data_IF_209103021832
#
_entry.id   IF_209103021832
#
_cell.length_a   1.000
_cell.length_b   1.000
_cell.length_c   1.000
_cell.angle_alpha   90.00
_cell.angle_beta   90.00
_cell.angle_gamma   90.00
#
_symmetry.space_group_name_H-M   'P 1'
#
loop_
_entity.id
_entity.type
_entity.pdbx_description
1 polymer ?
#
# COMPACT_ATOMS: atom_id res chain seq x y z
N UNK A 1 -36.12 26.41 9.55
CA UNK A 1 -35.44 25.33 9.80
C UNK A 1 -35.00 24.29 8.05
N UNK A 2 -33.72 23.72 8.03
CA UNK A 2 -33.00 24.40 6.96
C UNK A 2 -33.30 22.78 6.56
N UNK A 3 -34.02 22.44 5.34
CA UNK A 3 -34.13 20.59 4.93
C UNK A 3 -32.94 20.23 4.67
N UNK A 4 -32.44 19.11 5.06
CA UNK A 4 -31.58 18.65 4.92
C UNK A 4 -31.53 18.25 3.40
N UNK A 5 -30.22 18.67 2.67
CA UNK A 5 -29.94 18.09 1.26
C UNK A 5 -30.23 16.82 1.45
N UNK A 6 -30.85 15.98 0.23
CA UNK A 6 -30.58 14.71 0.11
C UNK A 6 -30.28 14.32 -0.62
N UNK A 7 -28.94 13.41 0.10
CA UNK A 7 -27.75 13.08 -0.60
C UNK A 7 -27.89 12.11 -1.69
N UNK A 8 -27.57 12.55 -2.74
CA UNK A 8 -27.92 11.59 -4.33
C UNK A 8 -27.63 10.11 -3.90
N UNK A 9 -28.77 9.91 -4.65
CA UNK A 9 -28.61 8.02 -4.75
C UNK A 9 -27.27 7.85 -5.15
N UNK A 10 -27.11 6.68 -4.22
CA UNK A 10 -26.17 5.84 -5.22
C UNK A 10 -25.97 4.60 -5.64
N UNK A 11 -25.28 4.26 -7.25
CA UNK A 11 -25.88 3.17 -8.22
C UNK A 11 -24.92 1.94 -8.14
N UNK A 12 -25.04 0.86 -8.56
CA UNK A 12 -24.25 0.01 -8.33
C UNK A 12 -24.97 -1.15 -9.43
N UNK A 13 -23.84 -1.44 -10.46
CA UNK A 13 -24.39 -2.33 -11.21
C UNK A 13 -23.52 -3.56 -11.59
N UNK A 14 -23.78 -4.76 -11.03
CA UNK A 14 -22.93 -5.98 -11.22
C UNK A 14 -23.92 -7.34 -12.45
N UNK A 15 -23.05 -8.01 -12.88
CA UNK A 15 -23.19 -9.57 -13.49
C UNK A 15 -23.04 -10.08 -12.20
N UNK A 16 -24.26 -11.05 -11.86
CA UNK A 16 -24.30 -12.11 -10.78
C UNK A 16 -24.37 -13.38 -11.34
N UNK A 17 -23.59 -14.15 -10.99
CA UNK A 17 -23.45 -15.60 -11.55
C UNK A 17 -24.73 -16.57 -10.42
N UNK A 18 -25.69 -16.43 -11.23
CA UNK A 18 -26.69 -17.40 -10.60
C UNK A 18 -26.86 -19.19 -11.03
N UNK A 19 -27.32 -20.07 -10.30
CA UNK A 19 -27.63 -21.17 -10.01
C UNK A 19 -28.92 -21.19 -11.58
N UNK A 20 -28.56 -21.83 -12.61
CA UNK A 20 -29.70 -22.45 -13.71
C UNK A 20 -30.77 -23.02 -13.41
N UNK A 21 -31.82 -22.87 -13.37
CA UNK A 21 -32.90 -23.42 -13.15
C UNK A 21 -33.17 -25.03 -14.17
N UNK A 22 -32.68 -24.95 -15.10
CA UNK A 22 -33.31 -25.72 -16.47
C UNK A 22 -31.89 -25.38 -17.15
N UNK A 23 -30.63 -26.97 -17.22
CA UNK A 23 -29.57 -27.50 -17.80
C UNK A 23 -29.56 -27.13 -19.03
N UNK A 24 -31.22 -26.69 -19.74
CA UNK A 24 -31.12 -26.87 -21.50
C UNK A 24 -31.46 -25.53 -21.84
N UNK A 25 -31.80 -24.15 -20.61
CA UNK A 25 -32.10 -23.22 -21.22
C UNK A 25 -30.94 -22.07 -21.71
N UNK A 26 -31.03 -21.75 -22.98
CA UNK A 26 -30.37 -21.51 -23.64
C UNK A 26 -30.09 -19.64 -23.24
N UNK A 27 -29.61 -19.18 -22.37
CA UNK A 27 -29.33 -18.29 -21.64
C UNK A 27 -28.50 -18.33 -19.82
N UNK A 28 -26.92 -18.22 -20.47
CA UNK A 28 -26.04 -18.74 -19.11
C UNK A 28 -26.39 -17.81 -17.97
N UNK A 29 -26.29 -19.20 -16.83
CA UNK A 29 -26.30 -18.55 -15.51
C UNK A 29 -25.83 -17.47 -15.11
N UNK A 30 -26.38 -16.50 -15.44
CA UNK A 30 -25.70 -15.19 -14.87
C UNK A 30 -27.31 -14.29 -15.14
N UNK A 31 -27.08 -13.10 -14.60
CA UNK A 31 -27.90 -11.67 -14.23
C UNK A 31 -27.25 -10.39 -14.32
N UNK A 32 -27.89 -9.45 -15.39
CA UNK A 32 -27.22 -8.25 -14.67
C UNK A 32 -28.41 -7.62 -14.08
N UNK A 33 -27.54 -6.80 -12.42
CA UNK A 33 -28.43 -6.36 -11.30
C UNK A 33 -27.88 -4.55 -11.20
N UNK A 34 -28.75 -3.64 -11.86
CA UNK A 34 -28.59 -2.25 -11.65
C UNK A 34 -29.56 -2.07 -10.29
N UNK A 35 -28.80 -2.01 -9.16
CA UNK A 35 -29.28 -0.93 -8.58
C UNK A 35 -28.98 0.83 -7.63
N UNK A 36 -30.18 0.87 -7.07
CA UNK A 36 -30.07 2.43 -7.00
C UNK A 36 -30.18 2.19 -5.55
N UNK A 37 -29.31 3.15 -4.43
CA UNK A 37 -29.37 2.96 -3.15
C UNK A 37 -29.97 4.48 -2.46
N UNK A 38 -30.61 4.72 -1.69
CA UNK A 38 -30.84 5.47 -0.85
C UNK A 38 -30.79 5.39 0.38
N UNK A 39 -30.62 6.39 1.54
CA UNK A 39 -30.32 6.28 2.62
C UNK A 39 -31.24 5.11 3.36
N UNK A 40 -32.26 4.85 3.14
CA UNK A 40 -33.69 4.12 3.98
C UNK A 40 -34.38 3.17 2.37
N UNK A 41 -33.93 3.21 1.69
CA UNK A 41 -34.69 2.40 0.98
C UNK A 41 -33.66 2.27 -0.23
N UNK A 42 -34.11 1.03 -1.56
CA UNK A 42 -33.70 0.96 -2.83
C UNK A 42 -34.20 0.69 -3.70
N UNK A 43 -34.06 0.31 -4.91
CA UNK A 43 -34.57 -0.14 -6.43
C UNK A 43 -33.83 -1.17 -6.80
N UNK A 44 -34.46 -2.29 -7.40
CA UNK A 44 -33.55 -2.71 -7.94
C UNK A 44 -34.30 -3.11 -9.73
N UNK A 45 -33.40 -3.18 -10.70
CA UNK A 45 -33.81 -3.27 -11.92
C UNK A 45 -32.81 -5.04 -12.07
N UNK A 46 -33.07 -6.23 -12.74
CA UNK A 46 -32.33 -7.26 -13.18
C UNK A 46 -33.03 -7.37 -14.58
N UNK A 47 -32.11 -7.94 -15.29
CA UNK A 47 -32.23 -8.48 -16.35
C UNK A 47 -31.10 -10.05 -16.88
N UNK A 48 -32.03 -11.24 -17.15
CA UNK A 48 -31.17 -12.21 -17.91
C UNK A 48 -31.08 -11.99 -19.43
N UNK A 49 -30.75 -10.70 -19.76
CA UNK A 49 -30.88 -10.31 -21.52
C UNK A 49 -31.72 -10.90 -22.06
N UNK A 50 -32.96 -11.36 -21.97
CA UNK A 50 -34.14 -11.65 -22.38
C UNK A 50 -35.33 -11.38 -21.67
N UNK A 51 -35.72 -11.22 -20.65
CA UNK A 51 -36.26 -11.04 -19.75
C UNK A 51 -35.81 -9.29 -19.30
N UNK A 52 -36.66 -8.64 -18.13
CA UNK A 52 -36.57 -8.03 -17.45
C UNK A 52 -37.36 -7.96 -16.22
N UNK A 53 -37.02 -7.40 -14.42
CA UNK A 53 -37.76 -7.74 -13.78
C UNK A 53 -37.44 -6.57 -12.61
N UNK A 54 -38.13 -5.71 -11.79
CA UNK A 54 -37.97 -4.44 -10.79
C UNK A 54 -38.89 -4.92 -9.37
N UNK A 55 -37.94 -4.31 -8.70
CA UNK A 55 -38.53 -4.07 -7.16
C UNK A 55 -38.44 -2.74 -6.67
N UNK A 56 -39.27 -2.14 -6.53
CA UNK A 56 -39.06 -0.75 -5.33
C UNK A 56 -39.21 -1.19 -3.63
N UNK A 57 -37.97 -1.31 -2.99
CA UNK A 57 -37.78 -1.83 -1.90
C UNK A 57 -38.48 -0.28 -0.94
N UNK A 58 -39.63 -0.10 -1.12
CA UNK A 58 -40.10 1.10 0.34
C UNK A 58 -39.25 1.52 1.62
N UNK A 59 -38.78 2.65 1.96
CA UNK A 59 -38.58 2.56 3.57
C UNK A 59 -39.72 1.91 4.35
N UNK A 60 -40.50 1.44 4.48
CA UNK A 60 -41.15 0.79 5.22
C UNK A 60 -41.17 -0.66 5.27
N UNK A 61 -40.80 -1.51 4.05
CA UNK A 61 -40.50 -2.56 3.85
C UNK A 61 -38.73 -3.27 4.10
N UNK A 62 -38.17 -2.08 4.03
CA UNK A 62 -36.76 -2.28 4.22
C UNK A 62 -36.91 -1.94 5.95
N UNK A 63 -37.33 -0.87 6.34
CA UNK A 63 -37.16 -1.58 7.80
C UNK A 63 -37.74 -2.48 8.81
N UNK A 64 -38.66 -3.20 7.82
CA UNK A 64 -39.75 -4.20 8.78
C UNK A 64 -38.58 -5.65 7.99
N UNK A 65 -37.82 -5.66 7.30
CA UNK A 65 -36.56 -6.92 6.62
C UNK A 65 -35.69 -6.06 7.43
N UNK A 66 -35.21 -5.02 8.03
CA UNK A 66 -34.17 -5.45 8.79
C UNK A 66 -34.61 -5.28 10.12
N UNK A 67 -35.52 -5.27 10.86
CA UNK A 67 -36.10 -5.93 11.86
C UNK A 67 -36.09 -6.88 12.25
N UNK A 68 -36.52 -8.00 10.90
CA UNK A 68 -37.08 -9.21 10.70
C UNK A 68 -35.10 -10.09 10.84
N UNK A 69 -34.44 -9.13 10.42
CA UNK A 69 -33.07 -9.68 10.55
C UNK A 69 -32.25 -9.35 12.28
N UNK A 70 -32.58 -8.59 13.36
CA UNK A 70 -31.92 -7.81 14.06
C UNK A 70 -30.83 -7.24 13.81
N UNK A 71 -31.26 -6.14 13.07
CA UNK A 71 -29.75 -5.31 12.48
C UNK A 71 -30.42 -3.37 12.04
N UNK A 72 -29.74 -2.99 12.11
CA UNK A 72 -29.79 -1.38 11.85
C UNK A 72 -30.65 -1.22 10.30
N UNK A 73 -30.83 -0.60 10.03
CA UNK A 73 -31.28 -0.40 8.38
C UNK A 73 -30.34 -0.01 7.69
N UNK A 74 -29.21 0.87 7.82
CA UNK A 74 -28.30 1.15 7.65
C UNK A 74 -27.54 0.05 7.41
N UNK A 75 -27.36 -1.08 8.19
CA UNK A 75 -26.55 -2.24 7.96
C UNK A 75 -27.06 -3.08 7.10
N UNK A 76 -28.24 -3.07 6.96
CA UNK A 76 -29.15 -4.07 6.16
C UNK A 76 -28.77 -3.60 4.95
N UNK A 77 -28.83 -2.39 4.46
CA UNK A 77 -28.69 -1.60 3.04
C UNK A 77 -27.33 -2.07 2.66
N UNK A 78 -26.42 -1.80 3.67
CA UNK A 78 -25.04 -2.06 3.52
C UNK A 78 -24.86 -3.45 3.01
N UNK A 79 -25.02 -4.48 3.79
CA UNK A 79 -25.27 -5.65 3.57
C UNK A 79 -26.07 -6.05 1.75
N UNK A 80 -26.69 -5.50 1.56
CA UNK A 80 -27.38 -5.95 0.37
C UNK A 80 -26.66 -5.00 -0.98
N UNK A 81 -25.96 -3.72 -0.75
CA UNK A 81 -25.36 -3.21 -1.47
C UNK A 81 -24.03 -3.92 -1.61
N UNK A 82 -23.20 -4.78 -0.48
CA UNK A 82 -21.79 -5.24 -0.86
C UNK A 82 -22.40 -6.44 -1.84
N UNK A 83 -23.42 -7.13 -1.74
CA UNK A 83 -23.42 -8.27 -2.11
C UNK A 83 -24.49 -8.65 -3.44
N UNK A 84 -25.05 -7.22 -3.78
CA UNK A 84 -25.88 -6.84 -5.05
C UNK A 84 -24.80 -5.94 -6.14
N UNK A 85 -24.01 -5.04 -5.22
CA UNK A 85 -22.76 -4.24 -6.15
C UNK A 85 -21.43 -4.99 -6.82
N UNK A 86 -21.15 -6.00 -5.99
CA UNK A 86 -20.28 -7.10 -6.30
C UNK A 86 -20.35 -8.80 -6.10
N UNK A 87 -20.49 -9.71 -6.92
CA UNK A 87 -20.32 -11.39 -6.48
C UNK A 87 -19.34 -11.67 -5.33
N UNK A 88 -19.77 -11.98 -4.59
CA UNK A 88 -19.36 -12.48 -3.62
C UNK A 88 -18.68 -13.93 -3.85
N UNK A 89 -17.55 -14.52 -3.46
CA UNK A 89 -17.09 -15.70 -4.09
C UNK A 89 -17.76 -17.16 -3.21
N UNK A 90 -17.94 -16.46 -1.81
CA UNK A 90 -18.62 -17.49 -0.89
C UNK A 90 -19.68 -17.75 -0.63
N UNK A 91 -20.23 -16.71 -1.74
CA UNK A 91 -22.26 -16.52 -1.98
C UNK A 91 -22.65 -17.18 -2.80
N UNK A 92 -23.29 -18.22 -2.57
CA UNK A 92 -24.50 -18.83 -3.81
C UNK A 92 -25.83 -18.07 -4.23
N UNK A 93 -25.71 -17.28 -5.15
CA UNK A 93 -26.78 -15.97 -5.69
C UNK A 93 -27.87 -17.48 -6.72
N UNK A 94 -29.12 -17.15 -6.46
CA UNK A 94 -30.15 -17.61 -7.47
C UNK A 94 -31.06 -17.21 -7.55
N UNK A 95 -31.76 -17.08 -8.64
CA UNK A 95 -32.28 -16.68 -9.35
C UNK A 95 -33.85 -17.63 -10.03
N UNK A 96 -34.71 -17.32 -9.58
CA UNK A 96 -35.55 -18.39 -9.83
C UNK A 96 -37.10 -17.89 -9.55
N UNK A 97 -37.88 -18.49 -10.62
CA UNK A 97 -39.34 -18.53 -10.90
C UNK A 97 -39.89 -18.46 -9.37
N UNK A 98 -40.89 -17.10 -9.22
CA UNK A 98 -41.39 -16.80 -8.09
C UNK A 98 -43.04 -16.90 -8.59
N UNK A 99 -43.95 -17.37 -9.72
CA UNK A 99 -44.95 -16.86 -10.06
C UNK A 99 -45.60 -15.98 -10.86
N UNK A 100 -46.21 -15.85 -11.66
CA UNK A 100 -47.09 -14.97 -12.19
C UNK A 100 -46.07 -13.99 -12.99
N UNK A 101 -45.19 -14.56 -13.70
CA UNK A 101 -43.83 -13.75 -14.16
C UNK A 101 -42.74 -13.02 -13.20
N UNK A 102 -43.59 -13.48 -12.14
CA UNK A 102 -42.00 -12.80 -10.97
C UNK A 102 -40.86 -13.43 -10.99
N UNK A 103 -39.67 -12.98 -10.64
CA UNK A 103 -38.63 -13.63 -10.04
C UNK A 103 -38.26 -13.20 -8.77
N UNK A 104 -37.57 -14.49 -7.97
CA UNK A 104 -36.81 -14.55 -7.24
C UNK A 104 -35.27 -14.24 -6.60
N UNK A 105 -34.83 -13.23 -6.71
CA UNK A 105 -33.18 -13.30 -6.36
C UNK A 105 -33.26 -13.23 -4.78
N UNK A 106 -31.77 -13.97 -4.67
CA UNK A 106 -31.52 -14.23 -3.63
C UNK A 106 -30.24 -15.05 -3.61
N UNK A 107 -29.59 -14.50 -2.22
CA UNK A 107 -28.24 -15.19 -1.93
C UNK A 107 -27.75 -15.54 -0.35
N UNK A 108 -26.76 -16.28 -0.43
CA UNK A 108 -26.66 -16.49 0.92
C UNK A 108 -25.07 -15.96 1.53
N UNK A 109 -25.23 -15.97 2.83
CA UNK A 109 -23.89 -15.19 3.35
C UNK A 109 -24.25 -15.48 4.83
N UNK A 110 -22.65 -15.47 5.21
CA UNK A 110 -22.35 -15.94 6.79
C UNK A 110 -22.71 -14.71 8.16
N UNK A 111 -23.32 -14.82 9.01
CA UNK A 111 -23.18 -14.13 10.16
C UNK A 111 -23.06 -14.90 11.60
N UNK A 112 -22.31 -14.54 12.34
CA UNK A 112 -21.95 -15.48 13.66
C UNK A 112 -22.02 -16.75 13.29
N UNK A 113 -21.42 -17.25 12.14
CA UNK A 113 -21.14 -19.15 12.21
C UNK A 113 -22.48 -19.41 11.51
N UNK A 114 -24.00 -19.01 11.72
CA UNK A 114 -24.66 -19.10 10.70
C UNK A 114 -24.67 -18.75 9.84
N UNK A 115 -25.18 -19.67 8.53
CA UNK A 115 -25.27 -19.61 7.09
C UNK A 115 -27.08 -18.93 6.66
N UNK A 116 -27.12 -17.99 6.02
CA UNK A 116 -28.80 -17.34 5.89
C UNK A 116 -28.73 -17.15 4.46
N UNK A 117 -30.02 -16.84 3.99
CA UNK A 117 -29.79 -16.51 2.72
C UNK A 117 -31.47 -15.27 2.30
N UNK A 118 -30.47 -14.04 1.80
CA UNK A 118 -31.05 -12.79 1.62
C UNK A 118 -32.00 -13.42 0.31
N UNK A 119 -33.46 -12.56 0.41
CA UNK A 119 -34.36 -13.25 -0.89
C UNK A 119 -35.11 -12.14 -0.89
N UNK A 120 -35.08 -11.50 -2.53
CA UNK A 120 -36.31 -10.27 -3.17
C UNK A 120 -37.33 -10.61 -3.84
N UNK A 121 -38.10 -10.71 -4.09
CA UNK A 121 -39.41 -11.14 -5.15
C UNK A 121 -39.24 -9.70 -5.74
N UNK A 122 -39.19 -9.65 -7.13
CA UNK A 122 -38.78 -9.17 -8.09
C UNK A 122 -40.31 -8.83 -9.02
N UNK A 123 -40.95 -8.00 -9.34
CA UNK A 123 -42.23 -7.93 -10.68
C UNK A 123 -41.50 -8.24 -11.90
N UNK A 124 -41.97 -8.87 -13.04
CA UNK A 124 -41.89 -8.39 -14.35
C UNK A 124 -41.92 -6.41 -14.49
N UNK A 125 -41.51 -6.30 -15.50
CA UNK A 125 -40.84 -4.85 -15.71
C UNK A 125 -41.96 -4.85 -16.85
N UNK A 126 -42.89 -3.43 -16.75
CA UNK A 126 -43.98 -2.78 -17.31
C UNK A 126 -43.09 -2.74 -18.56
N UNK A 127 -42.38 -2.72 -19.17
CA UNK A 127 -41.33 -2.26 -20.37
C UNK A 127 -40.20 -2.80 -20.58
N UNK A 128 -39.73 -4.41 -20.34
CA UNK A 128 -38.76 -5.17 -20.58
C UNK A 128 -37.45 -4.90 -21.67
N UNK A 129 -38.01 -3.88 -22.86
CA UNK A 129 -36.69 -3.21 -23.84
C UNK A 129 -36.34 -1.87 -23.13
N UNK A 130 -37.17 -1.01 -22.67
CA UNK A 130 -36.74 -0.01 -22.08
C UNK A 130 -35.80 -0.48 -20.76
N UNK A 131 -36.14 -1.19 -20.08
CA UNK A 131 -35.14 -1.45 -18.59
C UNK A 131 -33.99 -2.17 -18.79
N UNK A 132 -34.28 -2.94 -20.05
CA UNK A 132 -32.93 -3.83 -20.08
C UNK A 132 -31.87 -2.43 -21.47
N UNK A 133 -32.42 -1.81 -22.31
CA UNK A 133 -31.76 -0.79 -22.36
C UNK A 133 -31.01 0.21 -21.70
N UNK A 134 -31.82 1.16 -20.44
CA UNK A 134 -31.31 1.62 -19.01
C UNK A 134 -30.21 1.04 -18.37
N UNK A 135 -30.56 -0.12 -18.36
CA UNK A 135 -29.21 -1.00 -17.79
C UNK A 135 -28.25 -1.30 -18.69
N UNK A 136 -28.02 -1.13 -19.88
CA UNK A 136 -26.70 -1.04 -20.84
C UNK A 136 -26.77 0.72 -21.07
N UNK A 137 -27.52 1.73 -21.37
CA UNK A 137 -26.95 2.70 -20.86
C UNK A 137 -25.84 3.10 -19.67
N UNK A 138 -26.32 2.66 -18.62
CA UNK A 138 -25.63 2.84 -17.64
C UNK A 138 -24.77 1.95 -17.58
N UNK A 139 -24.22 0.87 -18.00
CA UNK A 139 -22.71 0.42 -17.99
C UNK A 139 -22.09 0.87 -18.80
N UNK A 140 -22.26 1.50 -19.68
CA UNK A 140 -21.85 2.29 -21.44
C UNK A 140 -20.96 3.63 -20.61
N UNK A 141 -21.99 4.13 -20.00
CA UNK A 141 -22.05 5.35 -19.47
C UNK A 141 -20.41 5.59 -18.45
N UNK A 142 -20.71 4.16 -17.61
CA UNK A 142 -19.68 3.94 -16.76
C UNK A 142 -18.54 4.04 -17.17
N UNK A 143 -18.32 2.90 -18.05
CA UNK A 143 -17.34 2.14 -19.08
C UNK A 143 -16.79 2.98 -19.80
N UNK A 144 -17.11 4.28 -20.37
CA UNK A 144 -16.84 5.50 -20.85
C UNK A 144 -15.79 6.33 -19.92
N UNK A 145 -16.78 6.56 -18.70
CA UNK A 145 -16.21 7.49 -17.67
C UNK A 145 -14.43 6.88 -17.01
N UNK A 146 -14.62 5.26 -16.98
CA UNK A 146 -13.46 4.41 -16.70
C UNK A 146 -12.36 4.81 -17.52
N UNK A 147 -12.85 4.32 -18.76
CA UNK A 147 -11.74 4.14 -19.48
C UNK A 147 -11.25 5.39 -19.56
N UNK A 148 -11.83 6.90 -19.66
CA UNK A 148 -11.43 8.21 -19.49
C UNK A 148 -10.33 8.52 -18.06
N UNK A 149 -10.79 7.94 -17.23
CA UNK A 149 -10.19 7.98 -16.12
C UNK A 149 -8.63 7.26 -15.80
N UNK A 150 -8.95 5.82 -16.53
CA UNK A 150 -7.37 5.07 -16.71
C UNK A 150 -6.58 5.92 -17.57
N UNK A 151 -6.76 6.70 -18.59
CA UNK A 151 -6.29 7.36 -19.36
C UNK A 151 -5.53 8.78 -18.59
N UNK A 152 -6.55 9.42 -18.03
CA UNK A 152 -5.81 10.35 -17.11
C UNK A 152 -5.08 10.13 -16.09
N UNK A 153 -5.20 8.85 -15.59
CA UNK A 153 -4.38 8.37 -14.53
C UNK A 153 -3.21 8.19 -14.79
N UNK A 154 -3.25 7.58 -16.10
CA UNK A 154 -1.58 6.82 -16.51
C UNK A 154 -0.92 7.72 -16.83
N UNK A 155 -1.33 8.85 -17.72
CA UNK A 155 -0.98 10.04 -18.04
C UNK A 155 -0.37 10.82 -17.24
N UNK A 156 -0.78 11.31 -16.01
CA UNK A 156 -0.38 11.26 -14.09
C UNK A 156 0.55 10.99 -14.05
N UNK A 157 0.27 9.68 -13.85
CA UNK A 157 1.27 8.80 -13.51
C UNK A 157 2.82 8.79 -14.17
N UNK A 158 2.61 9.17 -15.36
CA UNK A 158 4.07 8.44 -16.54
C UNK A 158 4.40 10.27 -16.18
N UNK A 159 3.70 11.23 -15.84
CA UNK A 159 4.48 12.48 -15.60
C UNK A 159 5.16 12.51 -14.26
N UNK A 160 4.46 11.93 -13.05
CA UNK A 160 5.00 11.88 -11.69
C UNK A 160 6.32 11.05 -11.73
N UNK A 161 6.29 9.76 -12.50
CA UNK A 161 7.58 9.20 -12.87
C UNK A 161 8.53 9.80 -13.26
N UNK A 162 8.48 10.60 -14.52
CA UNK A 162 9.85 11.16 -15.33
C UNK A 162 10.12 12.30 -13.95
N UNK A 163 9.05 12.81 -13.62
CA UNK A 163 9.41 14.17 -12.38
C UNK A 163 10.32 13.43 -11.26
N UNK A 164 9.84 12.80 -10.66
CA UNK A 164 10.91 11.46 -9.66
C UNK A 164 12.35 11.02 -10.18
N UNK A 165 12.09 10.35 -11.46
CA UNK A 165 13.97 10.42 -12.32
C UNK A 165 14.25 11.83 -11.88
N UNK A 166 13.58 12.95 -12.41
CA UNK A 166 14.77 13.89 -13.16
C UNK A 166 15.25 14.41 -11.27
N UNK A 167 14.10 14.37 -10.27
CA UNK A 167 15.01 14.30 -9.05
C UNK A 167 15.61 13.78 -8.65
N UNK A 168 15.63 11.83 -8.82
CA UNK A 168 16.62 11.31 -8.44
C UNK A 168 18.10 11.96 -9.03
N UNK A 169 18.11 11.71 -9.95
CA UNK A 169 19.23 12.29 -10.98
C UNK A 169 19.56 13.74 -10.41
N UNK A 170 19.14 14.75 -9.96
CA UNK A 170 19.22 16.08 -9.58
C UNK A 170 20.01 15.62 -7.94
N UNK A 171 19.68 14.88 -7.38
CA UNK A 171 19.84 14.51 -5.64
C UNK A 171 21.28 13.89 -6.11
N UNK A 172 21.19 12.60 -6.72
CA UNK A 172 23.41 12.01 -6.88
C UNK A 172 24.05 12.99 -7.72
N UNK A 173 23.89 13.84 -8.68
CA UNK A 173 24.54 15.44 -8.94
C UNK A 173 25.03 16.30 -8.14
N UNK A 174 23.74 16.55 -7.06
CA UNK A 174 24.61 17.26 -6.03
C UNK A 174 25.35 16.73 -5.23
N UNK A 175 25.02 15.39 -4.78
CA UNK A 175 25.51 14.89 -3.62
C UNK A 175 27.19 14.35 -3.91
N UNK A 176 27.22 14.11 -5.24
CA UNK A 176 28.78 14.01 -5.90
C UNK A 176 29.45 15.65 -5.51
N UNK A 177 28.50 16.62 -6.23
CA UNK A 177 29.35 17.86 -6.32
C UNK A 177 29.47 18.51 -4.88
N UNK A 178 28.70 17.73 -3.65
CA UNK A 178 28.92 18.42 -2.33
C UNK A 178 29.94 17.53 -1.71
N UNK A 179 30.23 16.64 -2.36
CA UNK A 179 31.59 15.47 -1.63
C UNK A 179 32.68 16.04 -2.44
N UNK A 180 33.01 16.19 -3.63
CA UNK A 180 33.97 17.20 -3.86
C UNK A 180 34.49 18.24 -3.52
N UNK A 181 33.42 19.12 -3.10
CA UNK A 181 33.48 20.49 -2.66
C UNK A 181 33.95 20.11 -1.34
N UNK A 182 33.51 19.09 -0.61
CA UNK A 182 33.88 18.87 0.96
C UNK A 182 35.56 18.47 0.90
N UNK A 183 35.67 17.64 0.03
CA UNK A 183 36.96 17.19 -0.25
C UNK A 183 38.06 18.13 -0.66
N UNK A 184 37.79 19.04 -1.68
CA UNK A 184 38.85 20.45 -1.82
C UNK A 184 39.30 21.51 -0.89
N UNK A 185 37.77 21.67 0.31
CA UNK A 185 37.57 22.24 1.43
C UNK A 185 38.88 21.78 2.38
N UNK A 186 38.37 20.65 3.13
CA UNK A 186 39.30 19.79 3.67
C UNK A 186 40.61 19.68 3.51
N UNK A 187 41.09 19.28 2.34
CA UNK A 187 42.56 19.56 1.56
C UNK A 187 43.14 20.95 1.70
N UNK A 188 41.98 22.70 1.37
CA UNK A 188 42.71 23.64 1.50
C UNK A 188 42.78 23.77 3.30
N UNK A 189 42.17 22.87 4.24
CA UNK A 189 42.07 23.10 5.49
C UNK A 189 43.68 22.86 5.90
N UNK A 190 43.87 20.98 5.58
CA UNK A 190 45.33 20.85 5.74
C UNK A 190 46.14 21.41 5.46
N UNK A 191 46.34 21.78 4.14
CA UNK A 191 47.44 22.44 3.48
C UNK A 191 47.59 24.03 4.57
N UNK A 192 46.71 24.52 5.19
CA UNK A 192 46.89 25.86 5.74
C UNK A 192 47.19 25.46 7.14
N UNK A 193 47.12 24.04 7.74
CA UNK A 193 47.26 23.72 9.21
C UNK A 193 48.99 22.53 9.09
N UNK A 194 49.14 22.69 8.06
CA UNK A 194 50.51 22.07 7.77
C UNK A 194 51.58 23.40 7.42
N UNK A 195 51.42 24.54 7.08
CA UNK A 195 52.17 25.65 6.81
C UNK A 195 52.14 26.19 8.18
N UNK A 196 50.64 26.29 8.97
CA UNK A 196 51.26 26.95 10.40
C UNK A 196 51.87 25.98 11.46
N UNK A 197 51.79 24.86 11.19
CA UNK A 197 52.79 23.49 11.87
C UNK A 197 53.93 24.08 11.24
N UNK A 198 54.59 23.67 10.61
CA UNK A 198 56.03 24.30 10.20
C UNK A 198 56.77 25.58 10.12
N UNK A 199 55.62 26.61 9.98
CA UNK A 199 56.02 27.78 10.90
C UNK A 199 56.22 27.59 12.30
N UNK A 200 55.52 27.46 12.90
CA UNK A 200 55.60 26.99 14.75
C UNK A 200 57.28 26.04 14.71
N UNK A 201 57.31 25.47 13.75
CA UNK A 201 58.22 24.37 14.22
C UNK A 201 60.20 25.62 13.61
N UNK A 202 59.85 26.26 13.04
CA UNK A 202 60.89 27.47 12.36
C UNK A 202 60.89 28.67 13.47
N UNK A 203 60.02 28.63 14.01
CA UNK A 203 60.53 29.85 15.23
C UNK A 203 60.68 29.46 16.40
N UNK A 204 60.44 27.57 16.93
CA UNK A 204 61.00 27.19 17.82
C UNK A 204 62.39 26.71 17.61
N UNK A 205 62.58 26.75 16.48
CA UNK A 205 64.38 26.04 16.36
C UNK A 205 64.74 27.48 16.23
N UNK A 206 64.50 28.61 15.29
CA UNK A 206 65.22 29.88 15.74
C UNK A 206 65.49 30.38 16.98
N UNK A 207 64.34 29.77 18.26
CA UNK A 207 64.43 30.64 19.88
C UNK A 207 65.59 29.26 20.13
N UNK A 208 65.62 28.20 19.45
CA UNK A 208 66.30 27.31 20.52
C UNK A 208 68.25 27.86 20.26
N UNK A 209 68.12 27.88 18.63
CA UNK A 209 69.54 28.59 18.28
C UNK A 209 70.05 29.74 18.91
N UNK A 210 68.78 31.10 19.68
CA UNK A 210 69.86 31.85 20.03
C UNK A 210 69.99 31.14 21.08
N UNK A 211 68.83 30.59 21.92
CA UNK A 211 69.08 30.02 23.31
C UNK A 211 70.48 29.61 23.35
N UNK A 212 70.86 28.64 22.21
CA UNK A 212 72.30 28.34 22.14
C UNK A 212 73.61 29.03 21.90
N UNK A 213 73.32 30.48 20.77
CA UNK A 213 73.99 30.94 20.51
C UNK A 213 74.53 31.79 22.21
N UNK A 214 73.42 32.02 22.66
CA UNK A 214 73.67 32.77 24.17
C UNK A 214 74.49 32.14 24.98
N UNK A 215 74.36 30.96 24.80
CA UNK A 215 75.23 29.61 25.86
C UNK A 215 76.45 29.00 25.50
N UNK A 216 77.50 29.82 24.94
CA UNK A 216 79.08 29.92 24.97
C UNK A 216 80.20 30.54 25.09
N UNK A 217 81.20 30.28 25.77
CA UNK A 217 82.01 29.72 26.87
C UNK A 217 81.10 29.83 28.44
N UNK A 218 81.23 28.77 29.25
CA UNK A 218 81.30 28.79 30.23
C UNK A 218 81.57 27.22 30.73
N UNK A 219 82.60 26.63 30.81
CA UNK A 219 82.60 25.49 30.98
C UNK A 219 82.23 24.57 32.65
N UNK A 220 82.03 23.20 32.77
CA UNK A 220 81.85 22.56 33.45
C UNK A 220 81.45 22.86 34.72
N UNK A 221 80.81 22.01 35.45
CA UNK A 221 81.02 21.13 36.42
C UNK A 221 79.90 19.94 36.65
N UNK A 222 80.28 18.35 36.51
CA UNK A 222 79.61 17.36 37.56
C UNK A 222 78.09 17.31 38.02
N UNK A 223 78.10 16.09 37.51
CA UNK A 223 77.33 14.61 38.32
C UNK A 223 76.66 14.62 39.55
N UNK A 224 75.72 13.69 39.69
CA UNK A 224 74.89 13.11 40.54
C UNK A 224 73.62 13.48 40.79
N UNK A 225 72.54 12.21 40.19
CA UNK A 225 72.01 11.26 41.18
C UNK A 225 71.44 12.22 42.23
N UNK A 226 70.18 11.29 42.19
CA UNK A 226 69.38 10.80 43.23
C UNK A 226 67.66 11.59 43.03
N UNK A 227 66.58 10.39 42.85
CA UNK A 227 65.60 10.16 43.35
C UNK A 227 64.48 11.40 44.29
N UNK A 228 63.64 11.52 43.55
CA UNK A 228 62.09 11.92 44.75
C UNK A 228 60.96 11.97 43.72
N UNK A 229 60.37 11.37 44.03
CA UNK A 229 58.79 11.19 43.14
C UNK A 229 57.76 11.69 44.25
N UNK A 230 57.53 13.61 44.25
CA UNK A 230 55.89 13.30 45.11
C UNK A 230 55.22 14.73 44.10
N UNK A 231 54.34 13.94 43.12
CA UNK A 231 52.72 13.96 43.52
C UNK A 231 52.05 15.09 44.18
N UNK A 232 51.31 15.77 42.90
CA UNK A 232 50.15 16.50 43.12
C UNK A 232 49.21 16.00 42.05
N UNK A 233 48.50 14.71 41.91
CA UNK A 233 46.80 15.08 42.73
C UNK A 233 45.90 15.99 41.91
N UNK A 234 44.97 15.32 40.85
CA UNK A 234 43.92 14.40 41.16
C UNK A 234 42.57 14.95 41.76
N UNK A 235 42.28 15.63 40.87
CA UNK A 235 40.52 15.35 41.10
C UNK A 235 39.62 14.79 39.63
N UNK A 236 39.43 13.81 39.22
CA UNK A 236 38.48 13.29 39.29
C UNK A 236 37.07 14.02 38.23
N UNK A 237 36.36 13.14 37.32
CA UNK A 237 36.76 11.94 36.78
C UNK A 237 36.20 12.17 35.51
N UNK A 238 36.65 10.60 34.27
CA UNK A 238 35.92 9.67 34.45
C UNK A 238 35.01 9.91 33.95
N UNK A 239 34.62 9.28 32.77
CA UNK A 239 34.23 7.83 32.17
C UNK A 239 33.31 8.17 30.52
N UNK A 240 33.79 7.54 29.54
CA UNK A 240 34.74 6.78 28.90
C UNK A 240 34.18 6.07 27.89
N UNK A 241 35.48 5.93 26.78
CA UNK A 241 35.35 5.09 25.59
C UNK A 241 34.60 6.09 24.41
N UNK A 242 35.86 5.88 23.77
CA UNK A 242 36.61 5.51 22.73
C UNK A 242 35.12 4.42 21.80
N UNK A 243 35.11 4.54 20.53
CA UNK A 243 35.39 3.59 19.70
C UNK A 243 35.71 4.70 18.49
N UNK A 244 36.86 4.30 17.44
CA UNK A 244 36.94 4.31 16.43
C UNK A 244 36.77 3.30 15.41
N UNK A 245 35.78 3.76 14.00
CA UNK A 245 36.55 4.57 13.10
C UNK A 245 35.91 4.52 11.53
N UNK A 246 35.43 5.06 11.00
CA UNK A 246 34.82 4.83 9.81
C UNK A 246 34.83 4.96 8.29
N UNK A 247 34.66 4.10 7.43
CA UNK A 247 34.64 3.64 6.05
C UNK A 247 33.28 2.84 5.91
N UNK A 248 32.06 2.94 5.00
CA UNK A 248 32.59 3.99 3.58
C UNK A 248 30.74 4.30 2.85
N UNK A 249 30.63 4.51 1.75
CA UNK A 249 29.59 4.60 0.92
C UNK A 249 28.17 3.88 1.32
N UNK A 250 27.18 4.37 0.48
CA UNK A 250 26.19 3.65 -0.51
C UNK A 250 25.01 3.55 0.14
N UNK A 251 23.89 3.69 -0.52
CA UNK A 251 22.43 3.44 0.20
C UNK A 251 21.78 2.10 -1.43
N UNK A 252 20.45 1.85 -1.02
CA UNK A 252 19.98 0.78 -1.56
C UNK A 252 18.95 0.53 -0.70
N UNK A 253 17.48 1.47 -0.73
CA UNK A 253 16.46 0.58 -0.48
C UNK A 253 15.86 -0.51 -1.67
N UNK A 254 15.65 -1.31 -1.02
CA UNK A 254 14.13 -1.86 -1.65
C UNK A 254 14.21 -3.75 -1.15
N UNK A 255 12.41 -3.92 -0.60
CA UNK A 255 12.19 -4.74 -1.01
C UNK A 255 12.34 -6.41 -0.68
N UNK A 256 11.88 -6.86 0.77
CA UNK A 256 11.64 -8.30 0.79
C UNK A 256 10.16 -8.90 0.11
N UNK A 257 10.17 -9.53 -0.37
CA UNK A 257 8.94 -10.82 -0.26
C UNK A 257 9.67 -11.99 -1.21
N UNK A 258 8.92 -13.07 -1.14
CA UNK A 258 8.81 -14.51 -0.49
C UNK A 258 9.73 -15.44 -1.23
N UNK A 259 10.73 -16.60 -0.41
CA UNK A 259 11.75 -17.47 -0.77
C UNK A 259 10.09 -18.86 -1.09
N UNK A 260 10.08 -19.60 -1.67
CA UNK A 260 9.77 -20.82 -2.05
C UNK A 260 10.97 -22.02 -1.86
N UNK A 261 11.06 -23.01 -0.98
CA UNK A 261 12.18 -23.70 -0.73
C UNK A 261 11.38 -25.03 -1.18
N UNK A 262 11.96 -25.29 -2.28
CA UNK A 262 12.01 -26.80 -2.71
C UNK A 262 13.66 -27.50 -2.23
N UNK A 263 13.16 -29.03 -1.53
CA UNK A 263 14.31 -30.04 -1.24
C UNK A 263 14.04 -31.05 -1.87
N UNK A 264 15.15 -30.97 -3.32
CA UNK A 264 15.31 -32.57 -3.62
C UNK A 264 16.16 -33.62 -2.85
N UNK A 265 15.70 -34.88 -2.67
CA UNK A 265 16.73 -35.63 -2.48
C UNK A 265 16.63 -37.36 -3.22
N UNK A 266 17.29 -37.57 -4.24
CA UNK A 266 18.20 -38.99 -5.22
C UNK A 266 17.66 -39.96 -3.40
N UNK A 267 17.07 -41.23 -4.36
CA UNK A 267 17.27 -41.58 -5.89
C UNK A 267 18.17 -43.68 -5.35
N UNK A 268 17.02 -44.36 -5.49
CA UNK A 268 17.44 -45.56 -4.84
C UNK A 268 16.94 -47.12 -5.42
N UNK A 269 18.22 -47.61 -6.50
CA UNK A 269 17.65 -48.67 -7.20
C UNK A 269 16.81 -49.99 -6.99
N UNK A 270 15.46 -50.19 -7.54
CA UNK A 270 14.98 -51.29 -8.69
C UNK A 270 15.25 -52.84 -7.78
N UNK A 271 13.67 -52.94 -7.89
CA UNK A 271 13.20 -54.93 -8.42
C UNK A 271 12.00 -54.66 -9.33
N UNK A 272 12.12 -55.38 -10.14
CA UNK A 272 11.26 -56.21 -10.90
C UNK A 272 10.42 -56.72 -10.43
N UNK A 273 9.09 -57.27 -10.33
CA UNK A 273 8.61 -58.65 -11.12
C UNK A 273 7.15 -58.82 -11.32
N UNK A 274 6.89 -59.30 -12.20
CA UNK A 274 5.73 -59.60 -13.42
C UNK A 274 4.97 -60.58 -12.58
N UNK A 275 3.58 -61.01 -12.94
CA UNK A 275 3.17 -61.89 -12.79
C UNK A 275 2.05 -61.91 -11.30
N UNK A 276 -0.29 -62.08 -11.88
CA UNK A 276 -0.56 -62.57 -12.56
C UNK A 276 -1.08 -62.25 -13.51
#
# INVERSE_FOLDING_TARGET
>A
MATPTAAAPRHSCAKLSVAVEDPKAVGGGAVFVKATWHPTRFSLAVTDGAGAWVAEASDAEVRLRAEQWDQPVADYLSLAERYLAFQQPSSTYSFHDAGNGSRRLSWTFEKQGTKLEWRWKLQPSPNTQQTIAEILDFLMDANIRLSEEVVRKTQSFDKLKQESEKCLQQSERFNNEKAEFEQATFSKFVAVLNSKKAKLRQLKNKLTELESAEKAPKEEEEDNSTDKTELFEEESDKNGSINDEPSETGGGDLHSSPEKTGATSRGGRGRKRTRK
#
